data_IF_043164474716
#
_entry.id   IF_043164474716
#
_cell.length_a   1.000
_cell.length_b   1.000
_cell.length_c   1.000
_cell.angle_alpha   90.00
_cell.angle_beta   90.00
_cell.angle_gamma   90.00
#
_symmetry.space_group_name_H-M   'P 1'
#
loop_
_entity.id
_entity.type
_entity.pdbx_description
1 polymer ?
#
# COMPACT_ATOMS: atom_id res chain seq x y z
N UNK A 1 6.83 -14.65 -23.30
CA UNK A 1 6.04 -13.98 -24.07
C UNK A 1 4.72 -14.40 -24.47
N UNK A 2 4.72 -15.50 -24.74
CA UNK A 2 3.82 -16.23 -24.80
C UNK A 2 1.85 -15.92 -24.17
N UNK A 3 2.06 -15.90 -23.07
CA UNK A 3 1.02 -15.98 -21.84
C UNK A 3 1.13 -14.24 -22.64
N UNK A 4 1.94 -13.37 -22.37
CA UNK A 4 1.59 -11.90 -22.56
C UNK A 4 0.85 -11.60 -23.93
N UNK A 5 1.48 -12.47 -25.16
CA UNK A 5 0.59 -12.41 -26.20
C UNK A 5 -0.89 -12.81 -25.85
N UNK A 6 -1.13 -13.92 -25.45
CA UNK A 6 -3.03 -14.06 -25.33
C UNK A 6 -3.31 -13.62 -24.75
N UNK A 7 -2.81 -13.14 -23.62
CA UNK A 7 -3.86 -11.75 -22.83
C UNK A 7 -4.15 -10.73 -23.62
N UNK A 8 -2.93 -10.06 -24.41
CA UNK A 8 -3.24 -8.94 -25.47
C UNK A 8 -4.15 -9.01 -26.34
N UNK A 9 -4.48 -10.68 -26.91
CA UNK A 9 -5.19 -10.98 -28.31
C UNK A 9 -6.48 -10.46 -27.26
N UNK A 10 -6.46 -11.24 -26.17
CA UNK A 10 -8.39 -11.38 -25.45
C UNK A 10 -8.40 -10.12 -24.49
N UNK A 11 -7.56 -9.01 -24.45
CA UNK A 11 -8.14 -7.78 -23.92
C UNK A 11 -8.34 -7.02 -24.78
N UNK A 12 -7.77 -7.31 -26.15
CA UNK A 12 -8.23 -6.35 -27.39
C UNK A 12 -9.69 -6.77 -27.80
N UNK A 13 -10.13 -8.06 -28.27
CA UNK A 13 -11.12 -8.69 -28.23
C UNK A 13 -12.31 -8.01 -27.99
N UNK A 14 -12.06 -8.33 -26.00
CA UNK A 14 -13.21 -8.20 -24.94
C UNK A 14 -13.20 -5.92 -25.42
N UNK A 15 -11.83 -5.46 -26.00
CA UNK A 15 -12.20 -3.99 -25.17
C UNK A 15 -12.15 -3.65 -24.04
N UNK A 16 -11.74 -4.35 -23.14
CA UNK A 16 -10.76 -4.39 -21.76
C UNK A 16 -9.58 -4.78 -20.98
N UNK A 17 -9.22 -3.99 -20.60
CA UNK A 17 -8.10 -4.38 -19.89
C UNK A 17 -8.07 -5.30 -19.20
N UNK A 18 -6.96 -6.87 -19.54
CA UNK A 18 -7.26 -8.09 -18.74
C UNK A 18 -5.89 -8.06 -17.35
N UNK A 19 -6.00 -8.68 -16.08
CA UNK A 19 -5.35 -8.74 -15.48
C UNK A 19 -4.68 -9.98 -14.81
N UNK A 20 -3.98 -10.19 -14.94
CA UNK A 20 -3.25 -12.16 -14.10
C UNK A 20 -2.55 -11.00 -12.79
N UNK A 21 -3.03 -12.25 -11.79
CA UNK A 21 -2.33 -11.90 -10.49
C UNK A 21 -1.31 -13.79 -10.41
N UNK A 22 -0.03 -13.73 -10.56
CA UNK A 22 0.99 -14.49 -10.55
C UNK A 22 1.95 -14.62 -9.49
N UNK A 23 2.20 -15.84 -8.78
CA UNK A 23 2.93 -16.47 -8.00
C UNK A 23 4.19 -16.29 -8.34
N UNK A 24 5.44 -16.46 -7.59
CA UNK A 24 7.04 -16.66 -7.86
C UNK A 24 7.10 -17.43 -8.32
N UNK A 25 6.16 -19.11 -8.38
CA UNK A 25 5.93 -20.20 -8.95
C UNK A 25 5.88 -19.72 -10.56
N UNK A 26 5.15 -18.91 -10.57
CA UNK A 26 4.56 -18.74 -12.16
C UNK A 26 3.35 -19.29 -11.91
N UNK A 27 3.06 -19.68 -11.24
CA UNK A 27 1.17 -20.10 -11.39
C UNK A 27 0.52 -18.58 -11.45
N UNK A 28 -0.52 -19.35 -12.16
CA UNK A 28 -1.84 -17.83 -12.16
C UNK A 28 -2.64 -18.34 -11.19
N UNK A 29 -2.79 -17.02 -10.12
CA UNK A 29 -3.65 -17.44 -9.29
C UNK A 29 -5.24 -17.30 -9.53
N UNK A 30 -5.22 -15.48 -10.29
CA UNK A 30 -6.59 -15.09 -10.52
C UNK A 30 -6.49 -14.58 -12.08
N UNK A 31 -7.22 -14.46 -12.79
CA UNK A 31 -7.73 -13.65 -13.93
C UNK A 31 -9.03 -12.57 -14.31
N UNK A 32 -8.38 -11.71 -13.86
CA UNK A 32 -9.58 -10.28 -13.96
C UNK A 32 -9.49 -9.69 -15.13
N UNK A 33 -10.62 -9.25 -15.41
CA UNK A 33 -11.31 -8.36 -15.96
C UNK A 33 -11.34 -7.22 -15.84
N UNK A 34 -11.01 -6.51 -16.18
CA UNK A 34 -11.20 -5.04 -15.96
C UNK A 34 -12.00 -3.83 -16.72
N UNK A 35 -11.82 -2.86 -16.78
CA UNK A 35 -12.78 -1.75 -17.43
C UNK A 35 -11.06 -1.14 -18.51
N UNK A 36 -11.53 -0.32 -19.37
CA UNK A 36 -10.58 0.50 -20.22
C UNK A 36 -9.56 1.87 -19.51
N UNK A 37 -9.74 1.75 -18.24
CA UNK A 37 -8.86 2.32 -17.31
C UNK A 37 -8.81 1.68 -15.82
N UNK A 38 -8.65 0.70 -15.51
CA UNK A 38 -8.24 -0.15 -14.37
C UNK A 38 -9.08 -1.10 -14.48
N UNK A 39 -8.13 -1.80 -13.22
CA UNK A 39 -8.46 -3.57 -13.17
C UNK A 39 -8.68 -3.35 -11.75
N UNK A 40 -9.99 -3.89 -11.18
CA UNK A 40 -10.53 -3.98 -9.39
C UNK A 40 -9.50 -5.32 -9.29
N UNK A 41 -8.87 -5.04 -7.94
CA UNK A 41 -8.27 -6.21 -7.57
C UNK A 41 -8.91 -7.11 -6.58
N UNK A 42 -9.11 -8.39 -6.50
CA UNK A 42 -9.71 -8.85 -5.77
C UNK A 42 -9.10 -9.30 -4.32
N UNK A 43 -10.20 -9.50 -3.44
CA UNK A 43 -9.92 -9.47 -1.98
C UNK A 43 -8.55 -10.83 -1.91
N UNK A 44 -7.55 -10.80 -0.67
CA UNK A 44 -6.37 -11.28 -1.20
C UNK A 44 -6.36 -12.54 0.08
N UNK A 45 -7.14 -12.76 0.55
CA UNK A 45 -7.30 -12.80 2.45
C UNK A 45 -6.11 -14.38 2.46
N UNK A 46 -6.16 -15.35 1.63
CA UNK A 46 -5.21 -16.52 1.15
C UNK A 46 -3.37 -15.96 1.45
N UNK A 47 -3.22 -14.52 1.19
CA UNK A 47 -2.13 -14.15 0.65
C UNK A 47 -1.58 -13.32 2.17
N UNK A 48 -1.13 -13.41 2.97
CA UNK A 48 -1.44 -13.00 4.45
C UNK A 48 0.10 -11.82 3.94
N UNK A 49 0.50 -11.03 4.04
CA UNK A 49 1.88 -10.46 3.99
C UNK A 49 1.93 -10.04 5.79
N UNK A 50 3.17 -11.36 5.53
CA UNK A 50 4.18 -10.68 6.76
C UNK A 50 5.26 -9.66 7.24
N UNK A 51 5.77 -9.11 8.01
CA UNK A 51 6.47 -8.10 8.07
C UNK A 51 7.63 -8.01 7.31
N UNK A 52 7.96 -6.71 6.80
CA UNK A 52 8.83 -6.72 5.91
C UNK A 52 9.18 -7.59 4.68
N UNK A 53 7.99 -8.04 4.40
CA UNK A 53 8.08 -9.39 3.32
C UNK A 53 6.90 -8.62 2.23
N UNK A 54 6.87 -9.38 0.79
CA UNK A 54 6.60 -8.54 0.09
C UNK A 54 5.60 -10.02 -0.10
N UNK A 55 4.17 -9.95 -0.86
CA UNK A 55 2.98 -10.86 -1.25
C UNK A 55 2.87 -12.01 -1.72
N UNK A 56 4.25 -12.19 -2.48
CA UNK A 56 4.53 -12.91 -3.15
C UNK A 56 3.74 -13.16 -4.36
N UNK A 57 3.02 -12.15 -4.81
CA UNK A 57 2.13 -12.15 -5.59
C UNK A 57 2.74 -10.81 -6.81
N UNK A 58 2.84 -10.87 -8.24
CA UNK A 58 2.86 -9.89 -9.12
C UNK A 58 1.71 -9.62 -9.58
N UNK A 59 1.25 -8.33 -10.24
CA UNK A 59 0.09 -8.05 -11.26
C UNK A 59 0.95 -7.85 -12.66
N UNK A 60 0.03 -8.65 -13.60
CA UNK A 60 0.83 -8.05 -14.90
C UNK A 60 -0.59 -7.64 -15.89
N UNK A 61 -0.77 -6.74 -16.37
CA UNK A 61 -2.35 -6.52 -16.75
C UNK A 61 -1.59 -5.74 -18.40
N UNK A 62 -2.74 -5.41 -19.06
CA UNK A 62 -2.78 -5.24 -20.51
C UNK A 62 -3.43 -3.51 -20.13
N UNK A 63 -2.80 -2.40 -21.32
CA UNK A 63 -2.60 -1.10 -21.03
C UNK A 63 -3.54 -1.16 -23.08
N UNK A 64 -4.64 -0.92 -23.43
CA UNK A 64 -5.04 -0.96 -24.38
C UNK A 64 -4.74 0.43 -25.37
N UNK A 65 -4.11 1.49 -24.36
CA UNK A 65 -4.06 2.70 -24.95
C UNK A 65 -2.47 3.07 -24.31
N UNK A 66 -1.37 3.61 -24.69
CA UNK A 66 0.03 3.68 -25.10
C UNK A 66 0.01 4.75 -23.52
N UNK A 67 -0.04 4.43 -22.69
CA UNK A 67 0.48 4.89 -21.44
C UNK A 67 1.44 4.19 -20.08
N UNK A 68 2.16 5.20 -19.14
CA UNK A 68 2.79 4.55 -18.28
C UNK A 68 1.54 4.51 -17.22
N UNK A 69 2.25 3.35 -16.47
CA UNK A 69 1.26 3.18 -15.17
C UNK A 69 0.86 4.24 -14.73
N UNK A 70 -0.23 4.08 -14.08
CA UNK A 70 -1.11 5.33 -13.40
C UNK A 70 -0.98 5.25 -12.28
N UNK A 71 -1.55 6.49 -10.95
CA UNK A 71 -1.90 6.63 -10.31
C UNK A 71 -2.32 5.25 -9.30
N UNK A 72 -3.54 5.08 -9.92
CA UNK A 72 -4.16 3.66 -9.67
C UNK A 72 -3.66 2.17 -9.53
N UNK A 73 -2.68 2.25 -10.32
CA UNK A 73 -1.66 0.83 -10.70
C UNK A 73 -0.65 1.11 -9.59
N UNK A 74 -0.18 2.30 -9.01
CA UNK A 74 0.88 2.56 -8.33
C UNK A 74 0.70 2.51 -6.56
N UNK A 75 -0.85 2.47 -6.61
CA UNK A 75 -1.17 2.82 -5.52
C UNK A 75 -1.48 0.61 -5.27
N UNK A 76 -2.04 0.59 -5.84
CA UNK A 76 -2.41 -1.37 -5.75
C UNK A 76 -0.89 -2.12 -5.50
N UNK A 77 -0.08 -1.54 -6.08
CA UNK A 77 1.57 -2.24 -6.14
C UNK A 77 1.70 -1.89 -4.62
N UNK A 78 1.94 -0.61 -3.95
CA UNK A 78 2.06 -0.44 -2.66
C UNK A 78 0.68 -0.74 -1.57
N UNK A 79 -0.21 -1.00 -1.89
CA UNK A 79 -1.49 -1.42 -0.71
C UNK A 79 -1.41 -2.78 -0.65
N UNK A 80 -1.13 -3.75 -1.82
CA UNK A 80 -1.14 -5.25 -2.01
C UNK A 80 -0.14 -5.72 -1.57
N UNK A 81 0.92 -4.59 -1.39
CA UNK A 81 2.52 -5.18 -1.58
C UNK A 81 2.61 -6.22 -2.73
N UNK A 82 2.54 -5.84 -3.75
CA UNK A 82 2.79 -6.60 -4.41
C UNK A 82 3.98 -6.70 -5.00
N UNK A 83 4.84 -7.88 -4.84
CA UNK A 83 6.05 -7.77 -5.73
C UNK A 83 6.81 -7.18 -7.09
N UNK A 84 5.73 -7.17 -7.78
CA UNK A 84 5.94 -6.07 -8.36
C UNK A 84 4.67 -5.72 -9.08
N UNK A 85 4.30 -4.71 -10.03
CA UNK A 85 3.12 -4.67 -11.00
C UNK A 85 3.90 -4.44 -12.67
N UNK A 86 3.50 -4.93 -13.58
CA UNK A 86 3.72 -4.59 -15.05
C UNK A 86 2.43 -4.66 -15.85
N UNK A 87 2.70 -3.62 -16.64
CA UNK A 87 1.63 -3.40 -18.04
C UNK A 87 2.24 -3.63 -19.09
N UNK A 88 1.30 -4.42 -20.11
CA UNK A 88 1.82 -4.65 -21.37
C UNK A 88 1.20 -3.36 -21.72
N UNK A 89 1.46 -2.74 -22.65
CA UNK A 89 0.79 -1.71 -23.99
C UNK A 89 0.37 -2.56 -24.84
N UNK A 90 -0.85 -2.67 -24.96
CA UNK A 90 -1.04 -4.01 -26.90
C UNK A 90 -1.21 -3.10 -27.41
N UNK A 91 -1.39 -3.47 -28.75
CA UNK A 91 -1.19 -2.79 -30.19
C UNK A 91 -2.58 -3.37 -30.64
N UNK A 92 -3.09 -2.69 -31.58
CA UNK A 92 -4.95 -3.25 -31.92
C UNK A 92 -4.60 -4.55 -32.57
N UNK A 93 -3.73 -5.55 -32.83
CA UNK A 93 -3.00 -6.67 -33.21
C UNK A 93 -3.06 -7.55 -32.04
N UNK A 94 -3.68 -6.86 -31.06
CA UNK A 94 -3.03 -7.93 -29.27
C UNK A 94 -1.59 -8.18 -28.64
N UNK A 95 -0.69 -7.56 -29.63
CA UNK A 95 0.56 -7.80 -29.73
C UNK A 95 1.41 -6.56 -28.76
N UNK A 96 1.90 -7.31 -27.53
CA UNK A 96 2.63 -6.25 -26.79
C UNK A 96 3.74 -5.71 -27.17
N UNK A 97 3.72 -4.53 -27.50
CA UNK A 97 4.77 -3.21 -27.94
C UNK A 97 5.49 -3.09 -27.25
N UNK A 98 5.42 -2.80 -25.86
CA UNK A 98 6.17 -2.39 -24.63
C UNK A 98 5.90 -2.62 -23.24
N UNK A 99 6.24 -2.45 -22.37
CA UNK A 99 6.40 -3.19 -21.08
C UNK A 99 6.67 -1.28 -20.15
N UNK A 100 5.63 -1.42 -18.85
CA UNK A 100 5.91 -0.38 -18.00
C UNK A 100 6.06 -1.06 -16.49
N UNK A 101 6.93 -1.42 -15.54
CA UNK A 101 7.29 -2.14 -14.40
C UNK A 101 7.52 -1.18 -13.39
N UNK A 102 6.64 -1.53 -12.28
CA UNK A 102 6.88 -0.58 -10.61
C UNK A 102 7.25 -1.69 -9.98
N UNK A 103 8.31 -1.36 -9.03
CA UNK A 103 8.39 -1.97 -7.60
C UNK A 103 8.27 -1.04 -6.39
N UNK A 104 7.99 -2.00 -5.33
CA UNK A 104 7.63 -0.62 -3.89
C UNK A 104 9.29 -0.35 -3.76
N UNK A 105 8.87 1.00 -3.60
CA UNK A 105 10.79 1.40 -3.16
C UNK A 105 10.88 0.81 -1.65
N UNK A 106 11.71 0.42 -1.40
CA UNK A 106 12.45 -0.29 0.16
C UNK A 106 12.55 0.80 1.09
N UNK A 107 13.00 2.04 0.28
CA UNK A 107 13.30 3.51 1.40
C UNK A 107 11.88 3.84 1.29
N UNK A 108 11.85 3.48 3.23
CA UNK A 108 10.69 4.14 3.95
C UNK A 108 10.29 5.79 4.17
N UNK A 109 11.71 6.57 3.61
CA UNK A 109 11.44 7.84 3.52
C UNK A 109 11.69 8.25 2.27
N UNK A 110 11.47 7.42 0.81
CA UNK A 110 11.39 8.16 -0.04
C UNK A 110 10.29 8.94 -0.60
N UNK A 111 10.44 9.95 -1.30
CA UNK A 111 8.92 10.92 -1.44
C UNK A 111 7.94 9.98 -2.56
N UNK A 112 8.77 8.64 -2.70
CA UNK A 112 7.67 8.08 -3.67
C UNK A 112 7.75 6.64 -3.20
N UNK A 113 6.63 6.26 -2.75
CA UNK A 113 6.83 4.61 -2.38
C UNK A 113 6.67 3.71 -3.28
N UNK A 114 7.32 3.85 -4.74
CA UNK A 114 7.36 3.20 -5.70
C UNK A 114 8.81 3.44 -6.96
N UNK A 115 9.39 2.67 -7.07
CA UNK A 115 10.58 2.38 -8.11
C UNK A 115 9.66 2.17 -9.92
N UNK A 116 9.95 3.45 -10.24
CA UNK A 116 9.47 3.02 -12.33
C UNK A 116 10.75 2.36 -12.88
N UNK A 117 10.41 1.13 -13.52
CA UNK A 117 11.39 0.66 -14.67
C UNK A 117 10.97 1.95 -15.76
N UNK A 118 12.34 2.12 -16.82
CA UNK A 118 12.26 2.43 -17.83
C UNK A 118 11.88 1.79 -18.50
N UNK A 119 10.99 2.35 -19.75
CA UNK A 119 10.10 1.67 -20.76
C UNK A 119 10.69 0.20 -21.37
N UNK A 120 10.50 -1.01 -21.38
CA UNK A 120 11.28 -1.98 -22.14
C UNK A 120 10.12 -2.72 -22.98
N UNK A 121 11.44 -3.01 -23.94
CA UNK A 121 10.34 -3.90 -25.31
C UNK A 121 10.68 -5.24 -25.30
N UNK A 122 9.59 -6.05 -25.98
CA UNK A 122 9.63 -7.60 -25.35
C UNK A 122 11.33 -8.15 -25.69
N UNK A 123 11.96 -7.77 -26.57
CA UNK A 123 13.38 -8.68 -26.20
C UNK A 123 14.39 -8.16 -24.97
N UNK A 124 13.77 -7.05 -24.36
CA UNK A 124 14.73 -6.23 -23.36
C UNK A 124 14.06 -7.11 -21.89
N UNK A 125 13.35 -7.65 -21.51
CA UNK A 125 12.63 -8.52 -20.40
C UNK A 125 13.76 -9.27 -19.67
N UNK A 126 14.34 -9.22 -18.95
CA UNK A 126 15.81 -9.96 -18.77
C UNK A 126 15.17 -10.62 -17.56
N UNK A 127 16.30 -12.17 -17.84
CA UNK A 127 15.92 -13.07 -16.44
C UNK A 127 16.30 -12.54 -15.01
N UNK A 128 16.27 -13.46 -14.37
CA UNK A 128 16.17 -12.80 -13.04
C UNK A 128 15.13 -12.26 -12.13
N UNK A 129 14.09 -12.52 -12.12
CA UNK A 129 12.89 -11.76 -11.68
C UNK A 129 12.61 -12.10 -10.20
N UNK A 130 13.11 -13.11 -9.81
CA UNK A 130 13.36 -14.03 -8.23
C UNK A 130 14.38 -13.10 -7.58
N UNK A 131 15.40 -13.17 -8.13
CA UNK A 131 16.54 -12.53 -7.77
C UNK A 131 16.70 -10.87 -7.46
N UNK A 132 15.74 -10.40 -8.74
CA UNK A 132 15.22 -9.13 -8.02
C UNK A 132 14.25 -8.74 -6.78
N UNK A 133 13.47 -9.40 -6.44
CA UNK A 133 12.96 -9.86 -5.48
C UNK A 133 13.22 -9.65 -4.01
N UNK A 134 13.98 -11.25 -4.02
CA UNK A 134 14.94 -11.59 -2.74
C UNK A 134 16.21 -10.04 -2.71
N UNK A 135 16.87 -9.63 -3.83
CA UNK A 135 17.45 -8.50 -3.82
C UNK A 135 16.36 -7.35 -2.45
N UNK A 136 15.17 -7.18 -3.26
CA UNK A 136 14.34 -5.98 -2.66
C UNK A 136 13.97 -6.33 -1.45
N UNK A 137 13.25 -7.50 -1.02
CA UNK A 137 13.07 -8.36 0.45
C UNK A 137 14.08 -8.04 1.25
N UNK A 138 15.44 -8.52 0.83
CA UNK A 138 17.07 -8.05 1.52
C UNK A 138 16.88 -7.16 2.06
N UNK A 139 16.21 -5.42 1.32
CA UNK A 139 16.83 -4.05 1.59
C UNK A 139 15.62 -4.03 2.63
N UNK A 140 14.56 -4.36 2.15
CA UNK A 140 13.31 -4.11 3.51
C UNK A 140 14.22 -4.83 4.51
N UNK A 141 14.97 -5.77 4.78
CA UNK A 141 14.90 -6.51 6.12
C UNK A 141 15.99 -5.86 6.48
N UNK A 142 17.26 -5.18 6.26
CA UNK A 142 18.15 -4.75 6.53
C UNK A 142 17.55 -3.13 7.06
N UNK A 143 16.53 -2.30 6.88
CA UNK A 143 16.16 -1.24 7.23
C UNK A 143 15.26 -1.43 8.62
N UNK A 144 14.61 -2.79 8.66
CA UNK A 144 13.79 -2.76 10.29
C UNK A 144 14.75 -3.34 10.72
N UNK A 145 16.11 -4.13 10.47
CA UNK A 145 17.07 -5.03 11.16
C UNK A 145 17.26 -4.17 12.31
N UNK A 146 17.48 -3.09 12.83
CA UNK A 146 18.12 -2.67 13.97
C UNK A 146 17.18 -2.02 15.15
N UNK A 147 15.56 -2.72 14.66
CA UNK A 147 14.95 -2.47 15.62
C UNK A 147 14.82 -3.93 16.52
N UNK A 148 14.50 -3.77 17.71
CA UNK A 148 13.95 -4.95 19.00
C UNK A 148 12.84 -5.81 17.89
N UNK A 149 12.70 -7.02 18.33
CA UNK A 149 11.74 -8.03 18.00
C UNK A 149 10.25 -7.16 18.70
N UNK A 150 10.00 -6.59 19.67
CA UNK A 150 9.02 -5.55 19.80
C UNK A 150 8.71 -4.24 19.62
N UNK A 151 9.60 -3.78 19.11
CA UNK A 151 9.87 -2.82 18.49
C UNK A 151 9.12 -2.98 16.30
N UNK A 152 9.59 -4.42 16.48
CA UNK A 152 8.80 -4.49 14.79
C UNK A 152 7.33 -5.16 14.58
N UNK A 153 6.98 -5.39 15.84
CA UNK A 153 5.53 -5.94 16.17
C UNK A 153 4.55 -4.99 17.05
N UNK A 154 4.83 -3.57 17.21
CA UNK A 154 3.97 -2.44 17.32
C UNK A 154 4.31 -1.21 16.90
N UNK A 155 4.22 -1.35 15.19
CA UNK A 155 4.50 0.17 14.66
C UNK A 155 3.76 0.93 14.64
N UNK A 156 3.50 2.31 15.05
CA UNK A 156 2.40 3.36 15.20
C UNK A 156 2.76 4.26 13.84
N UNK A 157 1.37 4.77 13.71
CA UNK A 157 1.35 6.06 13.16
C UNK A 157 0.50 7.11 14.15
N UNK A 158 0.90 8.17 14.49
CA UNK A 158 -0.02 9.15 15.46
C UNK A 158 -0.71 10.20 14.34
N UNK A 159 -2.00 10.49 14.43
CA UNK A 159 -2.77 11.31 13.68
C UNK A 159 -3.83 11.87 15.06
N UNK A 160 -2.91 13.46 14.87
CA UNK A 160 -3.66 14.40 15.99
C UNK A 160 -4.82 15.19 14.74
N UNK A 161 -5.66 15.50 15.42
CA UNK A 161 -6.48 16.72 14.67
C UNK A 161 -7.51 17.25 15.55
N UNK A 162 -7.11 18.65 15.74
CA UNK A 162 -7.56 19.42 16.80
C UNK A 162 -8.56 20.67 16.24
N UNK A 163 -9.39 21.15 16.66
CA UNK A 163 -10.50 21.98 16.31
C UNK A 163 -9.80 23.59 16.90
N UNK A 164 -9.23 24.33 15.85
CA UNK A 164 -8.76 25.58 16.79
C UNK A 164 -9.77 26.38 17.27
N UNK A 165 -11.06 26.31 17.17
CA UNK A 165 -11.82 26.92 18.14
C UNK A 165 -11.75 26.60 19.87
N UNK A 166 -11.55 24.96 19.11
CA UNK A 166 -12.11 24.32 21.23
C UNK A 166 -10.81 24.15 21.67
N UNK A 167 -9.16 24.45 21.41
CA UNK A 167 -8.33 24.56 21.44
C UNK A 167 -7.60 24.52 23.43
N UNK A 168 -7.88 23.55 23.89
CA UNK A 168 -7.55 24.17 25.12
C UNK A 168 -6.10 23.65 25.12
N UNK A 169 -5.39 22.93 24.80
CA UNK A 169 -3.95 22.66 24.81
C UNK A 169 -2.80 22.88 23.68
N UNK A 170 -1.74 23.01 23.40
CA UNK A 170 -1.31 23.05 22.14
C UNK A 170 -0.86 21.49 22.16
N UNK A 171 -1.18 21.23 20.48
CA UNK A 171 -1.54 20.54 19.40
C UNK A 171 -0.13 19.45 19.47
N UNK A 172 0.86 19.93 19.99
CA UNK A 172 2.54 19.62 20.04
C UNK A 172 2.81 18.95 21.46
N UNK A 173 1.95 19.33 21.89
CA UNK A 173 1.80 18.95 23.62
C UNK A 173 1.21 18.06 24.18
N UNK A 174 0.14 17.75 23.11
CA UNK A 174 -1.01 16.54 23.27
C UNK A 174 -0.38 15.75 22.64
N UNK A 175 0.68 15.39 21.52
CA UNK A 175 0.81 14.51 20.60
C UNK A 175 2.04 14.16 21.56
N UNK A 176 3.06 14.87 22.33
CA UNK A 176 4.16 14.58 22.74
C UNK A 176 3.53 13.88 24.23
N UNK A 177 2.75 14.14 24.50
CA UNK A 177 1.88 12.94 25.90
C UNK A 177 1.77 12.09 25.24
N UNK A 178 0.77 11.91 24.04
CA UNK A 178 0.69 10.41 23.37
C UNK A 178 1.69 9.49 22.94
N UNK A 179 2.80 10.14 22.63
CA UNK A 179 3.97 9.29 22.61
C UNK A 179 4.85 9.07 23.30
N UNK A 180 4.75 9.74 24.36
CA UNK A 180 5.34 9.00 25.85
C UNK A 180 4.41 7.97 26.43
N UNK A 181 2.74 8.20 26.06
CA UNK A 181 1.91 6.96 26.50
C UNK A 181 2.34 5.71 25.69
N UNK A 182 2.75 5.79 23.95
CA UNK A 182 3.11 5.04 23.09
C UNK A 182 4.09 4.45 23.91
N UNK A 183 5.43 4.92 24.27
CA UNK A 183 6.71 4.54 24.81
C UNK A 183 6.32 3.19 25.72
N UNK A 184 5.47 4.20 26.98
CA UNK A 184 5.17 3.60 28.31
C UNK A 184 4.13 2.08 27.45
N UNK A 185 3.37 2.16 26.72
CA UNK A 185 2.86 0.73 26.10
C UNK A 185 3.53 -0.35 25.22
N UNK A 186 5.11 0.18 24.86
CA UNK A 186 5.94 -0.85 23.93
C UNK A 186 6.12 -0.39 22.75
N UNK A 187 4.81 0.65 22.32
CA UNK A 187 4.61 0.96 20.71
C UNK A 187 6.02 1.46 20.40
N UNK A 188 5.93 1.24 18.95
CA UNK A 188 7.55 2.26 18.20
C UNK A 188 6.22 3.12 17.45
N UNK A 189 6.40 4.29 17.75
CA UNK A 189 5.94 5.74 16.54
C UNK A 189 6.95 5.44 15.63
N UNK A 190 6.11 5.42 14.51
CA UNK A 190 7.01 5.62 13.19
C UNK A 190 7.02 7.30 12.17
N UNK A 191 5.78 7.34 12.46
CA UNK A 191 5.28 8.26 11.81
C UNK A 191 4.58 9.62 12.66
N UNK A 192 3.96 10.67 12.54
CA UNK A 192 2.88 11.76 12.79
C UNK A 192 2.34 11.95 11.67
N UNK A 193 0.92 12.50 11.92
CA UNK A 193 -0.07 13.50 11.00
C UNK A 193 -0.36 14.62 12.24
N UNK A 194 -0.47 16.10 12.13
CA UNK A 194 -1.25 16.71 12.81
C UNK A 194 -1.92 17.53 11.52
N UNK A 195 -3.23 17.83 12.35
CA UNK A 195 -4.77 18.56 11.39
C UNK A 195 -5.07 19.83 12.45
N UNK A 196 -4.72 20.92 12.04
CA UNK A 196 -5.33 22.44 12.78
C UNK A 196 -7.02 22.43 12.34
N UNK A 197 -7.55 21.75 12.25
CA UNK A 197 -8.78 22.19 11.43
C UNK A 197 -9.90 21.37 12.00
N UNK A 198 -11.28 21.51 11.75
CA UNK A 198 -12.76 20.66 12.51
C UNK A 198 -12.56 19.56 11.28
N UNK A 199 -12.87 18.35 12.28
CA UNK A 199 -12.80 16.75 12.05
C UNK A 199 -13.87 16.68 10.70
N UNK A 200 -13.51 16.18 10.12
CA UNK A 200 -14.31 15.50 8.90
C UNK A 200 -15.20 14.21 9.70
N UNK A 201 -16.61 14.83 9.70
CA UNK A 201 -17.72 13.72 10.26
C UNK A 201 -17.75 12.60 10.09
N UNK A 202 -16.60 11.70 8.76
CA UNK A 202 -16.93 10.39 8.60
C UNK A 202 -15.12 9.71 9.05
N UNK A 203 -14.52 10.12 8.76
CA UNK A 203 -12.94 10.18 8.77
C UNK A 203 -12.21 10.79 9.40
N UNK A 204 -12.53 12.01 9.87
CA UNK A 204 -11.61 12.53 11.03
C UNK A 204 -10.77 14.02 9.91
N UNK A 205 -10.03 13.08 9.06
CA UNK A 205 -8.89 14.01 8.76
C UNK A 205 -9.18 13.82 6.99
N UNK A 206 -10.69 13.15 6.77
CA UNK A 206 -11.01 13.60 5.50
C UNK A 206 -10.66 12.31 4.19
N UNK A 207 -11.61 11.65 3.55
CA UNK A 207 -11.11 10.55 2.43
C UNK A 207 -9.48 10.34 1.91
N UNK A 208 -9.33 11.57 1.32
CA UNK A 208 -8.08 11.31 0.59
C UNK A 208 -6.67 11.18 1.22
N UNK A 209 -7.07 12.07 2.56
CA UNK A 209 -5.45 12.01 3.58
C UNK A 209 -5.82 10.74 3.98
N UNK A 210 -6.80 10.68 4.55
CA UNK A 210 -6.86 8.98 5.28
C UNK A 210 -5.88 8.35 3.98
N UNK A 211 -6.51 8.37 2.80
CA UNK A 211 -5.57 7.20 1.83
C UNK A 211 -3.80 7.57 1.86
N UNK A 212 -3.77 8.93 1.93
CA UNK A 212 -1.94 9.14 2.12
C UNK A 212 -1.65 8.47 3.26
N UNK A 213 -2.11 8.69 4.34
CA UNK A 213 -1.73 7.75 5.87
C UNK A 213 -1.87 6.09 5.68
N UNK A 214 -2.96 5.52 5.09
CA UNK A 214 -3.09 4.56 4.80
C UNK A 214 -1.75 4.07 4.03
N UNK A 215 -1.29 4.28 2.75
CA UNK A 215 -0.38 4.72 1.95
C UNK A 215 0.93 3.93 2.30
N UNK A 216 1.04 5.71 3.33
CA UNK A 216 2.51 5.48 4.64
C UNK A 216 2.86 4.87 5.46
N UNK A 217 1.52 3.69 5.61
CA UNK A 217 1.65 3.17 6.90
C UNK A 217 1.84 1.75 6.31
N UNK A 218 1.25 1.65 4.74
CA UNK A 218 1.72 0.11 4.56
C UNK A 218 3.08 0.05 4.33
N UNK A 219 3.43 1.10 3.76
CA UNK A 219 5.27 1.73 2.94
C UNK A 219 5.63 1.74 3.94
N UNK A 220 6.13 2.14 5.19
CA UNK A 220 6.28 2.24 6.35
C UNK A 220 6.29 1.15 7.49
N UNK A 221 5.39 0.05 6.87
CA UNK A 221 5.22 -1.08 7.73
C UNK A 221 4.85 -0.96 9.11
N UNK A 222 3.69 -0.44 8.94
CA UNK A 222 2.69 0.08 10.10
C UNK A 222 2.04 -0.57 10.27
N UNK A 223 1.44 -1.04 11.69
CA UNK A 223 0.63 -1.74 12.11
C UNK A 223 -1.20 -1.11 12.59
N UNK A 224 -0.58 0.17 13.38
CA UNK A 224 -1.30 0.90 14.67
C UNK A 224 -1.86 1.96 13.59
N UNK A 225 -2.91 2.19 13.71
CA UNK A 225 -3.21 4.01 13.64
C UNK A 225 -4.10 4.44 15.11
N UNK A 226 -3.05 5.66 15.57
CA UNK A 226 -3.69 5.82 17.11
C UNK A 226 -4.08 7.66 16.52
N UNK A 227 -5.22 7.90 17.15
CA UNK A 227 -5.77 9.11 16.95
C UNK A 227 -5.77 9.92 18.41
N UNK A 228 -5.43 11.37 17.99
CA UNK A 228 -5.41 11.85 19.52
C UNK A 228 -6.79 12.72 19.74
N UNK A 229 -7.66 11.80 19.45
CA UNK A 229 -9.23 12.50 19.69
C UNK A 229 -9.97 11.24 20.07
N UNK A 230 -11.17 11.34 20.49
CA UNK A 230 -12.17 10.43 20.40
C UNK A 230 -12.62 10.19 19.28
N UNK A 231 -12.79 8.83 18.31
CA UNK A 231 -13.92 8.36 17.72
C UNK A 231 -15.00 8.04 17.74
N UNK A 232 -15.97 8.64 17.27
CA UNK A 232 -17.50 8.03 17.14
C UNK A 232 -17.23 6.41 16.46
N UNK A 233 -18.21 5.74 17.32
CA UNK A 233 -18.66 4.18 16.58
C UNK A 233 -18.33 4.38 14.84
N UNK A 234 -19.19 5.35 14.31
CA UNK A 234 -18.96 5.10 12.51
C UNK A 234 -17.98 5.37 12.14
N UNK A 235 -16.93 6.00 12.89
CA UNK A 235 -16.09 6.70 12.62
C UNK A 235 -14.78 5.81 12.41
N UNK A 236 -14.69 5.12 13.73
CA UNK A 236 -13.77 3.69 14.15
C UNK A 236 -13.76 2.72 13.08
N UNK A 237 -15.28 2.45 12.72
CA UNK A 237 -15.48 1.42 11.62
C UNK A 237 -15.47 1.73 10.46
N UNK A 238 -15.31 2.87 10.10
CA UNK A 238 -15.05 3.02 8.62
C UNK A 238 -13.90 3.17 8.35
N UNK A 239 -12.73 3.49 8.78
CA UNK A 239 -11.54 3.46 9.38
C UNK A 239 -11.18 2.44 9.81
N UNK A 240 -11.27 1.30 10.46
CA UNK A 240 -10.86 0.02 10.25
C UNK A 240 -11.27 -0.64 9.29
N UNK A 241 -12.65 -0.31 8.44
CA UNK A 241 -12.93 -0.89 7.41
C UNK A 241 -11.45 -0.77 6.35
N UNK A 242 -11.27 0.43 6.25
CA UNK A 242 -10.66 1.11 5.19
C UNK A 242 -8.88 0.19 5.58
N UNK A 243 -8.63 0.61 6.62
CA UNK A 243 -7.33 -0.31 7.28
C UNK A 243 -7.20 -1.87 6.91
N UNK A 244 -8.20 -2.38 6.89
CA UNK A 244 -8.53 -4.02 7.24
C UNK A 244 -8.27 -4.38 5.91
N UNK A 245 -8.82 -4.03 4.90
CA UNK A 245 -8.53 -3.96 3.31
C UNK A 245 -6.90 -4.13 3.19
N UNK A 246 -6.41 -3.24 3.72
CA UNK A 246 -4.89 -2.84 3.66
C UNK A 246 -3.61 -3.67 4.90
N UNK A 247 -4.02 -4.40 5.36
CA UNK A 247 -3.72 -5.40 6.41
C UNK A 247 -3.13 -4.80 7.80
N UNK A 248 -3.24 -3.31 7.64
CA UNK A 248 -3.60 -2.10 8.94
C UNK A 248 -3.89 -3.21 10.30
N UNK A 249 -3.44 -3.49 11.17
CA UNK A 249 -3.97 -4.36 12.24
C UNK A 249 -5.04 -3.26 13.42
N UNK A 250 -5.08 -2.27 14.05
CA UNK A 250 -5.81 -2.28 15.21
C UNK A 250 -5.66 -0.15 14.15
N UNK A 251 -6.66 0.30 14.78
CA UNK A 251 -7.10 1.93 14.95
C UNK A 251 -7.87 1.79 16.16
N UNK A 252 -7.14 3.12 17.36
CA UNK A 252 -6.73 3.13 18.66
C UNK A 252 -7.16 4.46 18.25
N UNK A 253 -7.96 4.95 19.56
CA UNK A 253 -8.10 6.36 20.06
C UNK A 253 -7.99 6.50 21.50
N UNK A 254 -8.83 7.39 22.09
CA UNK A 254 -8.44 7.77 23.70
C UNK A 254 -9.73 7.00 24.15
N UNK A 255 -10.60 6.99 23.74
CA UNK A 255 -11.75 6.38 24.25
C UNK A 255 -11.36 4.41 24.92
N UNK A 256 -10.59 4.03 24.22
CA UNK A 256 -10.15 2.47 24.80
C UNK A 256 -9.26 2.43 25.38
N UNK A 257 -8.31 3.75 26.15
CA UNK A 257 -7.16 3.41 26.60
C UNK A 257 -5.81 2.85 25.71
N UNK A 258 -5.09 3.43 26.03
CA UNK A 258 -3.86 2.78 25.47
C UNK A 258 -3.60 1.44 26.06
N UNK A 259 -4.55 0.49 26.78
CA UNK A 259 -4.28 -0.62 27.38
C UNK A 259 -4.39 -2.10 26.21
N UNK A 260 -3.68 -2.19 25.99
CA UNK A 260 -2.63 -3.51 24.94
C UNK A 260 -2.84 -4.67 25.83
N UNK A 261 -3.66 -5.39 26.37
CA UNK A 261 -3.53 -7.00 26.91
C UNK A 261 -3.87 -7.85 26.53
#
# INVERSE_FOLDING_TARGET
>A
MDLARLVGEISVEIGRQVGLLIERSGYVTHLIVGNDHSIEIPHLDRYRVAHSRLRGLRLFHTHLKEHPLNQEDLMDLVLNRFDSITAACVGSDGIPKFFFSAFINPDPEAKEPWILSPKQYPGQLKYGYLEQVEALESEFTKKTSTLKTSQKENRAFLVGVYDVRKMKRSPDHSMAELKELCRTAGIHVVDTYIQKRDPDPKTVVGKGKLQEIILTSVHKDIEHLIFDLELTPSQAKKISDACMERHIGNTLDHSHGLHFY
#
